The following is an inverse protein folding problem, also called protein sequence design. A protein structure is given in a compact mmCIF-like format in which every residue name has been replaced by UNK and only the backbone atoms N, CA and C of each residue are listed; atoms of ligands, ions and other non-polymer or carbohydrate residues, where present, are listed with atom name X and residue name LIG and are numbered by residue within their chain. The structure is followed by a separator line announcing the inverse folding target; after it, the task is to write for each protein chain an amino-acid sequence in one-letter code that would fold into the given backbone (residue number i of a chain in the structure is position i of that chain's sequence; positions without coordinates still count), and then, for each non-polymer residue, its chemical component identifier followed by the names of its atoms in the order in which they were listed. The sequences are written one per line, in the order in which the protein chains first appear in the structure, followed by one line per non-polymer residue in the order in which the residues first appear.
data_IF_321193114765
#
_entry.id   IF_321193114765
#
_cell.length_a   1.000
_cell.length_b   1.000
_cell.length_c   1.000
_cell.angle_alpha   90.00
_cell.angle_beta   90.00
_cell.angle_gamma   90.00
#
_symmetry.space_group_name_H-M   'P 1'
#
loop_
_entity.id
_entity.type
_entity.pdbx_description
1 polymer ?
#
# COMPACT_ATOMS: atom_id res chain seq x y z
N UNK A 1 11.54 -10.54 19.92
CA UNK A 1 11.76 -9.38 21.07
C UNK A 1 10.10 -8.81 20.99
N UNK A 2 9.40 -9.14 22.08
CA UNK A 2 8.72 -7.81 22.01
C UNK A 2 7.67 -8.23 23.46
N UNK A 3 7.00 -7.02 24.10
CA UNK A 3 6.13 -6.58 25.24
C UNK A 3 7.17 -7.28 26.43
N UNK A 4 8.68 -6.66 26.55
CA UNK A 4 9.05 -6.15 27.29
C UNK A 4 10.13 -7.35 27.77
N UNK A 5 10.39 -8.42 26.58
CA UNK A 5 10.83 -9.38 27.16
C UNK A 5 12.66 -9.27 27.32
N UNK A 6 12.87 -10.03 28.07
CA UNK A 6 14.21 -10.16 28.50
C UNK A 6 15.03 -11.43 28.51
N UNK A 7 16.31 -11.19 28.10
CA UNK A 7 17.78 -12.24 28.14
C UNK A 7 18.88 -11.13 29.12
N UNK A 8 18.88 -12.56 30.19
CA UNK A 8 19.99 -11.34 30.65
C UNK A 8 20.44 -12.11 32.04
N UNK A 9 21.41 -11.86 32.30
CA UNK A 9 22.19 -12.87 33.36
C UNK A 9 22.64 -11.56 34.09
N UNK A 10 22.35 -11.61 35.56
CA UNK A 10 23.32 -10.35 36.60
C UNK A 10 23.76 -11.43 37.75
N UNK A 11 24.95 -11.01 38.35
CA UNK A 11 25.67 -11.40 39.33
C UNK A 11 25.80 -10.36 40.59
N UNK A 12 25.10 -10.90 42.02
CA UNK A 12 24.64 -9.77 43.02
C UNK A 12 23.20 -9.47 42.91
N UNK A 13 22.66 -8.69 43.66
CA UNK A 13 21.50 -7.77 43.89
C UNK A 13 22.07 -6.28 44.23
N UNK A 14 21.48 -5.26 43.05
CA UNK A 14 21.41 -3.99 43.39
C UNK A 14 21.62 -3.63 44.61
N UNK A 15 22.79 -2.92 45.77
CA UNK A 15 23.02 -2.55 46.28
C UNK A 15 22.87 -3.39 47.49
N UNK A 16 23.22 -4.63 47.40
CA UNK A 16 24.01 -5.49 48.40
C UNK A 16 24.96 -5.87 47.90
N UNK A 17 26.46 -5.72 48.72
CA UNK A 17 27.65 -5.85 48.06
C UNK A 17 28.10 -7.51 48.77
N UNK A 18 28.51 -8.04 47.56
CA UNK A 18 28.84 -9.96 48.03
C UNK A 18 30.37 -9.17 46.96
N UNK A 19 31.15 -10.46 47.81
CA UNK A 19 32.55 -10.63 47.08
C UNK A 19 32.56 -11.58 46.08
N UNK A 20 32.75 -11.21 44.96
CA UNK A 20 33.37 -12.08 43.98
C UNK A 20 31.98 -12.30 42.25
N UNK A 21 32.89 -12.41 41.72
CA UNK A 21 31.53 -12.89 40.45
C UNK A 21 31.72 -12.10 39.28
N UNK A 22 31.21 -12.54 37.99
CA UNK A 22 31.46 -10.91 36.82
C UNK A 22 29.72 -11.74 36.40
N UNK A 23 29.66 -10.37 35.44
CA UNK A 23 28.21 -10.15 34.87
C UNK A 23 27.85 -11.13 34.48
N UNK A 24 28.11 -12.48 34.23
CA UNK A 24 27.80 -13.74 33.21
C UNK A 24 27.73 -13.24 31.70
N UNK A 25 27.73 -14.33 30.82
CA UNK A 25 28.11 -14.34 29.87
C UNK A 25 27.11 -15.09 28.54
N UNK A 26 26.68 -14.09 27.81
CA UNK A 26 25.17 -14.43 27.40
C UNK A 26 25.70 -14.55 25.53
N UNK A 27 25.52 -16.05 25.14
CA UNK A 27 25.89 -16.24 23.52
C UNK A 27 24.76 -16.46 22.84
N UNK A 28 24.59 -15.82 21.57
CA UNK A 28 23.47 -15.62 21.02
C UNK A 28 23.84 -15.96 19.57
N UNK A 29 23.13 -17.13 18.86
CA UNK A 29 23.68 -17.30 17.55
C UNK A 29 21.95 -17.48 17.17
N UNK A 30 21.85 -16.23 16.09
CA UNK A 30 20.30 -16.28 15.29
C UNK A 30 20.56 -16.18 14.05
N UNK A 31 19.61 -16.41 13.36
CA UNK A 31 19.90 -15.66 11.66
C UNK A 31 19.57 -14.30 11.81
N UNK A 32 18.67 -13.44 12.12
CA UNK A 32 18.01 -12.46 13.04
C UNK A 32 17.75 -11.96 14.19
N UNK A 33 18.11 -11.02 14.86
CA UNK A 33 17.44 -10.46 15.85
C UNK A 33 16.70 -9.45 15.83
N UNK A 34 14.95 -9.51 16.34
CA UNK A 34 14.33 -8.43 15.65
C UNK A 34 13.51 -7.98 17.06
N UNK A 35 13.72 -6.36 17.19
CA UNK A 35 13.19 -6.15 18.67
C UNK A 35 11.99 -5.12 18.21
N UNK A 36 11.10 -4.38 19.25
CA UNK A 36 10.39 -3.31 19.01
C UNK A 36 11.02 -2.36 19.81
N UNK A 37 11.53 -1.53 19.38
CA UNK A 37 12.11 -0.18 20.12
C UNK A 37 11.73 0.69 21.12
N UNK A 38 9.83 0.76 21.33
CA UNK A 38 9.03 0.98 22.24
C UNK A 38 8.73 -0.25 22.59
N UNK A 39 8.94 -1.27 23.00
CA UNK A 39 8.24 -2.27 23.80
C UNK A 39 9.48 -2.60 25.16
N UNK A 40 10.71 -1.81 25.41
CA UNK A 40 11.46 -2.15 26.27
C UNK A 40 11.98 -3.73 26.41
N UNK A 41 12.76 -4.34 25.15
CA UNK A 41 13.19 -5.59 25.11
C UNK A 41 14.28 -5.92 25.35
N UNK A 42 15.25 -5.94 26.66
CA UNK A 42 16.34 -6.16 26.29
C UNK A 42 17.44 -7.49 26.38
N UNK A 43 18.14 -7.35 26.02
CA UNK A 43 19.31 -8.40 26.36
C UNK A 43 20.60 -7.50 27.14
N UNK A 44 21.15 -7.59 28.12
CA UNK A 44 22.10 -7.41 29.19
C UNK A 44 22.33 -8.27 30.43
N UNK A 45 24.02 -8.34 30.59
CA UNK A 45 24.78 -8.90 31.43
C UNK A 45 25.71 -7.82 32.62
N UNK A 46 24.72 -8.17 33.50
CA UNK A 46 25.01 -6.85 34.89
C UNK A 46 25.67 -7.60 35.76
N UNK A 47 26.55 -6.78 36.29
CA UNK A 47 27.33 -7.22 37.94
C UNK A 47 26.96 -6.10 38.71
N UNK A 48 26.67 -6.48 40.44
CA UNK A 48 26.43 -5.54 41.05
C UNK A 48 27.42 -5.86 42.25
N UNK A 49 27.94 -6.71 42.78
CA UNK A 49 28.90 -7.40 43.44
C UNK A 49 30.44 -6.75 43.33
N UNK A 50 31.22 -6.04 44.47
CA UNK A 50 32.32 -5.22 44.61
C UNK A 50 33.26 -6.39 44.43
N UNK A 51 34.06 -5.48 43.10
CA UNK A 51 35.07 -6.24 42.37
C UNK A 51 34.41 -7.12 41.60
N UNK A 52 33.50 -6.95 40.81
CA UNK A 52 32.86 -7.75 39.58
C UNK A 52 33.08 -6.97 38.17
N UNK A 53 33.30 -7.55 37.16
CA UNK A 53 33.05 -7.00 35.95
C UNK A 53 32.10 -6.74 35.88
N UNK A 54 31.73 -6.73 34.05
CA UNK A 54 30.07 -6.39 33.59
C UNK A 54 30.33 -7.78 32.94
N UNK A 55 29.56 -8.40 32.35
CA UNK A 55 29.10 -9.59 31.57
C UNK A 55 29.59 -9.57 30.18
N UNK A 56 29.92 -10.49 29.44
CA UNK A 56 30.40 -10.43 27.69
C UNK A 56 29.00 -10.91 27.05
N UNK A 57 28.68 -9.96 26.01
CA UNK A 57 27.48 -10.16 25.20
C UNK A 57 28.51 -10.82 24.15
N UNK A 58 28.45 -12.24 23.83
CA UNK A 58 28.91 -12.11 21.92
C UNK A 58 27.30 -12.59 21.15
N UNK A 59 27.59 -12.21 20.18
CA UNK A 59 26.12 -12.52 19.45
C UNK A 59 26.75 -12.42 17.48
N UNK A 60 26.00 -13.81 17.16
CA UNK A 60 26.54 -13.85 15.74
C UNK A 60 24.98 -13.41 15.01
N UNK A 61 25.52 -13.18 14.18
CA UNK A 61 23.78 -12.98 13.46
C UNK A 61 23.68 -11.75 12.41
N UNK A 62 22.93 -12.09 11.13
CA UNK A 62 23.30 -11.31 9.53
C UNK A 62 22.36 -10.38 9.96
N UNK A 63 21.87 -10.05 11.35
CA UNK A 63 21.40 -8.44 11.65
C UNK A 63 20.78 -8.09 12.82
N UNK A 64 20.76 -7.27 13.09
CA UNK A 64 20.10 -6.50 14.58
C UNK A 64 18.98 -5.44 14.42
N UNK A 65 17.86 -5.63 14.56
CA UNK A 65 16.68 -4.34 14.45
C UNK A 65 16.35 -3.87 15.13
N UNK A 66 16.12 -2.47 15.52
CA UNK A 66 15.11 -2.11 16.65
C UNK A 66 15.54 -2.50 18.14
N UNK A 67 16.52 -3.14 18.46
CA UNK A 67 17.34 -2.74 19.76
C UNK A 67 18.79 -2.13 18.99
N UNK A 68 19.33 -1.05 20.16
CA UNK A 68 20.73 -0.70 20.18
C UNK A 68 21.42 -0.49 21.41
N UNK A 69 22.62 -0.63 21.25
CA UNK A 69 23.56 -0.92 22.26
C UNK A 69 23.65 0.50 23.14
N UNK A 70 23.57 0.37 24.27
CA UNK A 70 23.66 1.39 25.17
C UNK A 70 24.54 0.93 26.38
N UNK A 71 24.95 1.98 27.27
CA UNK A 71 25.70 1.67 28.49
C UNK A 71 25.03 1.29 29.20
N UNK A 72 23.72 1.97 29.36
CA UNK A 72 22.54 1.68 30.54
C UNK A 72 21.05 1.36 29.89
N UNK A 73 20.29 0.59 30.98
CA UNK A 73 19.04 0.17 30.30
C UNK A 73 18.51 1.20 30.10
N UNK A 74 17.45 1.59 29.14
CA UNK A 74 16.34 2.40 28.83
C UNK A 74 15.06 2.05 28.92
N UNK A 75 14.16 2.95 28.41
CA UNK A 75 12.77 2.52 28.47
C UNK A 75 12.72 1.49 26.81
N UNK A 76 13.99 1.99 26.17
CA UNK A 76 13.69 1.62 24.88
C UNK A 76 14.63 -0.30 24.53
N UNK A 77 14.43 -0.73 23.72
CA UNK A 77 15.03 -1.80 24.06
C UNK A 77 16.11 -1.79 23.44
N UNK A 78 16.97 -1.91 24.46
CA UNK A 78 18.74 -2.66 24.62
C UNK A 78 19.31 -3.51 24.75
N UNK A 79 20.70 -3.16 24.20
CA UNK A 79 21.68 -4.19 24.33
C UNK A 79 22.46 -3.61 25.10
N UNK A 80 23.10 -4.63 26.40
CA UNK A 80 24.02 -4.16 27.72
C UNK A 80 24.47 -4.36 28.55
N UNK A 81 25.82 -4.43 28.90
CA UNK A 81 27.20 -4.87 29.58
C UNK A 81 27.05 -3.34 30.78
N UNK A 82 26.99 -4.07 32.36
CA UNK A 82 26.96 -2.74 33.23
C UNK A 82 27.50 -3.75 34.33
N UNK A 83 28.32 -2.99 35.56
CA UNK A 83 28.83 -3.31 36.28
C UNK A 83 28.71 -1.61 37.47
N UNK A 84 28.63 -2.30 38.43
CA UNK A 84 28.66 -0.94 39.52
C UNK A 84 29.74 -0.84 40.11
N UNK A 85 30.89 -1.66 40.36
CA UNK A 85 32.36 -1.71 40.76
C UNK A 85 33.08 -1.93 40.22
N UNK A 86 33.28 -3.08 39.30
CA UNK A 86 34.29 -3.05 38.54
C UNK A 86 34.23 -2.83 37.02
N UNK A 87 34.77 -2.93 35.74
CA UNK A 87 34.87 -2.47 34.58
C UNK A 87 33.12 -2.90 34.07
N UNK A 88 33.14 -2.40 33.18
CA UNK A 88 31.72 -2.48 32.02
C UNK A 88 32.09 -3.87 31.51
N UNK A 89 31.46 -4.70 30.93
CA UNK A 89 31.59 -6.14 30.09
C UNK A 89 31.61 -5.52 28.60
N UNK A 90 31.80 -6.24 27.78
CA UNK A 90 32.04 -6.45 26.44
C UNK A 90 30.79 -6.95 25.56
N UNK A 91 30.35 -6.32 24.66
CA UNK A 91 29.38 -6.60 23.44
C UNK A 91 30.23 -6.66 22.30
N UNK A 92 30.00 -8.13 21.92
CA UNK A 92 30.58 -8.52 20.56
C UNK A 92 29.78 -8.73 19.59
N UNK A 93 29.40 -8.34 18.81
CA UNK A 93 28.48 -8.51 17.19
C UNK A 93 29.56 -8.96 16.06
N UNK A 94 28.89 -10.43 15.75
CA UNK A 94 29.86 -10.25 14.53
C UNK A 94 28.28 -11.04 13.91
N UNK A 95 28.85 -10.21 12.53
CA UNK A 95 28.17 -9.89 11.65
C UNK A 95 29.01 -10.79 10.33
N UNK A 96 28.09 -12.12 10.30
CA UNK A 96 28.89 -12.66 8.78
C UNK A 96 28.39 -12.02 7.57
N UNK A 97 29.43 -11.43 6.82
CA UNK A 97 29.59 -10.71 5.27
C UNK A 97 28.17 -11.36 4.60
N UNK A 98 26.91 -10.76 4.40
CA UNK A 98 26.21 -10.61 3.16
C UNK A 98 26.81 -9.67 2.30
N UNK A 99 27.08 -10.67 1.15
CA UNK A 99 27.43 -10.11 -0.33
C UNK A 99 25.97 -10.00 -1.14
N UNK A 100 25.83 -8.76 -1.03
CA UNK A 100 25.03 -7.77 -2.15
C UNK A 100 25.11 -8.04 -3.48
N UNK A 101 25.80 -8.47 -4.13
CA UNK A 101 26.36 -9.21 -5.70
C UNK A 101 25.28 -9.73 -6.00
N UNK A 102 24.68 -10.68 -5.07
CA UNK A 102 24.06 -11.56 -5.80
C UNK A 102 22.65 -11.31 -5.89
N UNK A 103 22.66 -10.04 -5.74
CA UNK A 103 20.85 -9.34 -6.25
C UNK A 103 20.58 -8.70 -6.86
N UNK A 104 22.06 -8.25 -7.62
CA UNK A 104 22.28 -7.65 -8.66
C UNK A 104 21.83 -8.36 -10.03
N UNK A 105 20.46 -8.40 -10.59
CA UNK A 105 20.27 -8.99 -11.82
C UNK A 105 20.52 -7.99 -12.68
N UNK A 106 21.56 -8.08 -13.57
CA UNK A 106 21.64 -6.94 -14.79
C UNK A 106 20.48 -7.14 -15.54
N UNK A 107 19.58 -5.42 -15.73
CA UNK A 107 19.04 -5.39 -16.74
C UNK A 107 19.10 -5.71 -18.21
N UNK A 108 18.54 -6.10 -18.93
CA UNK A 108 18.47 -6.55 -20.26
C UNK A 108 18.68 -4.93 -20.88
N UNK A 109 20.03 -4.98 -21.30
CA UNK A 109 20.38 -3.85 -21.86
C UNK A 109 19.70 -3.46 -23.47
N UNK A 110 19.21 -4.67 -24.44
CA UNK A 110 18.06 -4.44 -24.93
C UNK A 110 16.67 -4.06 -24.98
N UNK A 111 16.33 -2.69 -24.62
CA UNK A 111 15.17 -2.05 -24.45
C UNK A 111 14.92 -2.32 -25.95
N UNK A 112 13.15 -2.95 -26.39
CA UNK A 112 12.89 -3.24 -27.54
C UNK A 112 12.88 -1.51 -28.69
N UNK A 113 13.56 -1.36 -29.79
CA UNK A 113 13.51 -0.47 -30.01
C UNK A 113 12.43 0.63 -30.52
N UNK A 114 12.13 1.69 -29.86
CA UNK A 114 10.74 2.11 -30.12
C UNK A 114 10.78 2.69 -31.49
N UNK A 115 11.42 2.82 -32.12
CA UNK A 115 11.64 3.42 -33.44
C UNK A 115 11.12 2.31 -34.58
N UNK A 116 11.30 0.94 -33.95
CA UNK A 116 10.50 -0.28 -35.04
C UNK A 116 9.43 -0.64 -34.13
N UNK A 117 8.58 0.25 -33.17
CA UNK A 117 7.15 0.00 -32.32
C UNK A 117 6.28 0.73 -33.16
N UNK A 118 6.11 1.81 -33.61
CA UNK A 118 5.54 3.21 -33.92
C UNK A 118 5.28 2.53 -35.16
N UNK A 119 3.98 1.85 -35.72
CA UNK A 119 3.22 1.91 -37.18
C UNK A 119 2.98 2.82 -37.13
N UNK A 120 3.10 3.74 -38.35
CA UNK A 120 2.79 4.62 -39.21
C UNK A 120 1.30 4.25 -39.87
N UNK A 121 0.33 3.51 -39.55
CA UNK A 121 -0.50 3.61 -39.98
C UNK A 121 -1.94 4.62 -39.43
N UNK A 122 -1.68 5.72 -39.94
CA UNK A 122 -2.64 6.90 -39.80
C UNK A 122 -2.58 8.13 -40.86
N UNK A 123 -1.67 7.31 -42.48
CA UNK A 123 -2.19 8.05 -43.59
C UNK A 123 -3.65 8.51 -43.98
N UNK A 124 -3.95 9.67 -43.23
CA UNK A 124 -5.37 10.14 -44.26
C UNK A 124 -4.63 10.89 -45.03
N UNK A 125 -4.24 10.30 -46.12
CA UNK A 125 -3.58 10.67 -47.07
C UNK A 125 -2.89 10.15 -48.51
N UNK A 126 -3.71 8.61 -48.32
CA UNK A 126 -3.18 7.67 -49.43
C UNK A 126 -4.48 7.86 -50.57
N UNK A 127 -4.62 7.12 -51.67
CA UNK A 127 -5.10 6.65 -52.57
C UNK A 127 -6.98 6.73 -52.06
N UNK A 128 -7.10 6.80 -51.15
CA UNK A 128 -8.59 6.98 -49.72
C UNK A 128 -8.93 8.79 -49.97
N UNK A 129 -7.68 9.65 -49.67
CA UNK A 129 -8.10 11.17 -49.77
C UNK A 129 -8.20 11.88 -51.10
N UNK A 130 -7.91 10.89 -52.50
CA UNK A 130 -8.24 11.55 -53.93
C UNK A 130 -9.54 10.91 -54.52
N UNK A 131 -10.32 10.11 -53.39
CA UNK A 131 -11.44 9.52 -53.80
C UNK A 131 -12.64 11.02 -54.26
N UNK A 132 -13.08 11.37 -55.26
CA UNK A 132 -14.38 12.52 -55.37
C UNK A 132 -15.78 11.93 -54.42
N UNK A 133 -15.78 12.41 -53.03
CA UNK A 133 -16.98 12.37 -52.50
C UNK A 133 -17.83 12.28 -53.17
N UNK A 134 -19.23 11.34 -53.60
CA UNK A 134 -20.24 11.33 -53.67
C UNK A 134 -21.38 11.39 -53.00
N UNK A 135 -22.79 12.07 -52.54
CA UNK A 135 -23.66 11.74 -52.30
C UNK A 135 -24.71 11.55 -53.18
N UNK A 136 -24.76 10.51 -54.17
CA UNK A 136 -26.19 10.28 -54.90
C UNK A 136 -27.60 10.45 -53.89
N UNK A 137 -28.33 11.03 -53.68
CA UNK A 137 -29.74 10.82 -53.15
C UNK A 137 -30.83 10.22 -54.47
N UNK A 138 -31.22 9.23 -54.63
CA UNK A 138 -31.65 8.56 -55.83
C UNK A 138 -33.19 8.56 -55.02
N UNK A 139 -34.10 8.91 -55.46
CA UNK A 139 -35.53 9.34 -55.32
C UNK A 139 -36.64 10.90 -56.05
N UNK A 140 -37.93 9.89 -55.52
CA UNK A 140 -38.41 11.51 -56.76
C UNK A 140 -38.90 12.54 -56.24
N UNK A 141 -38.22 13.18 -55.23
CA UNK A 141 -38.17 14.07 -54.50
C UNK A 141 -36.76 15.00 -54.60
N UNK A 142 -36.84 16.39 -55.23
CA UNK A 142 -35.91 17.58 -55.34
C UNK A 142 -34.31 17.14 -54.16
N UNK A 143 -33.35 18.09 -54.23
CA UNK A 143 -32.55 18.45 -53.33
C UNK A 143 -32.50 19.04 -52.26
N UNK A 144 -32.42 18.53 -51.17
CA UNK A 144 -32.96 19.53 -49.42
C UNK A 144 -32.12 20.56 -49.87
N UNK A 145 -32.53 21.94 -49.20
CA UNK A 145 -31.97 22.83 -49.13
C UNK A 145 -30.99 22.95 -48.44
N UNK A 146 -30.07 23.91 -49.59
CA UNK A 146 -28.47 24.14 -48.55
C UNK A 146 -28.73 24.89 -47.05
N UNK A 147 -27.51 24.52 -46.43
CA UNK A 147 -27.56 25.30 -44.75
C UNK A 147 -27.41 26.80 -45.03
N UNK A 148 -27.13 26.99 -46.61
CA UNK A 148 -27.44 28.79 -46.99
C UNK A 148 -28.66 29.13 -47.25
N UNK A 149 -29.03 28.82 -47.60
CA UNK A 149 -31.19 29.19 -48.08
C UNK A 149 -31.43 29.54 -46.92
N UNK A 150 -32.14 30.64 -47.11
CA UNK A 150 -32.81 31.37 -45.92
C UNK A 150 -34.05 30.73 -45.53
N UNK A 151 -33.46 30.69 -44.37
CA UNK A 151 -34.98 30.26 -43.24
C UNK A 151 -36.38 30.64 -43.32
N UNK A 152 -37.01 30.07 -44.38
CA UNK A 152 -38.52 30.97 -44.34
C UNK A 152 -39.79 29.98 -43.91
N UNK A 153 -39.49 31.01 -42.11
CA UNK A 153 -40.85 29.94 -41.19
C UNK A 153 -41.86 30.35 -41.47
N UNK A 154 -42.41 29.33 -42.34
CA UNK A 154 -44.13 29.25 -41.98
C UNK A 154 -44.36 28.48 -41.27
N UNK A 155 -44.78 28.56 -39.99
CA UNK A 155 -44.98 27.88 -38.87
C UNK A 155 -46.83 27.51 -38.52
N UNK A 156 -47.57 27.09 -39.32
CA UNK A 156 -48.93 26.53 -38.97
C UNK A 156 -48.89 26.45 -37.55
N UNK A 157 -49.88 27.52 -36.96
CA UNK A 157 -50.62 27.14 -35.93
C UNK A 157 -50.72 25.80 -35.62
N UNK A 158 -50.24 24.96 -34.82
CA UNK A 158 -51.20 23.83 -34.23
C UNK A 158 -51.90 23.98 -33.13
N UNK A 159 -53.26 23.76 -32.98
CA UNK A 159 -54.07 23.75 -31.99
C UNK A 159 -54.14 22.16 -31.56
N UNK A 160 -53.67 22.40 -29.85
CA UNK A 160 -53.99 21.37 -29.45
C UNK A 160 -55.12 21.14 -28.69
N UNK A 161 -55.57 20.08 -28.65
CA UNK A 161 -56.36 19.78 -28.27
C UNK A 161 -56.60 18.46 -26.24
N UNK A 162 -57.31 18.75 -25.94
CA UNK A 162 -57.27 18.58 -24.46
C UNK A 162 -57.80 17.06 -24.46
N UNK A 163 -57.18 16.19 -23.21
CA UNK A 163 -56.95 14.72 -22.81
C UNK A 163 -58.68 14.36 -22.40
N UNK A 164 -58.73 13.28 -22.68
CA UNK A 164 -59.41 12.86 -21.87
C UNK A 164 -58.93 11.29 -21.24
N UNK A 165 -59.63 11.75 -19.90
CA UNK A 165 -58.97 10.49 -19.14
C UNK A 165 -60.10 9.58 -19.40
N UNK A 166 -60.07 8.21 -19.14
CA UNK A 166 -60.67 7.35 -19.42
C UNK A 166 -59.83 5.94 -18.33
N UNK A 167 -60.35 5.44 -17.40
CA UNK A 167 -60.05 4.53 -16.13
C UNK A 167 -60.76 3.25 -17.28
N UNK A 168 -60.09 2.31 -16.50
CA UNK A 168 -61.01 0.69 -15.83
C UNK A 168 -59.85 0.05 -14.94
N UNK A 169 -60.51 0.02 -13.72
CA UNK A 169 -60.19 -1.16 -12.90
C UNK A 169 -59.82 -2.50 -13.47
N UNK A 170 -58.56 -3.06 -12.18
CA UNK A 170 -59.17 -4.07 -11.11
C UNK A 170 -58.00 -3.78 -10.14
N UNK A 171 -58.78 -3.89 -8.89
CA UNK A 171 -58.25 -4.35 -7.73
C UNK A 171 -58.21 -5.98 -7.42
N UNK A 172 -57.24 -7.16 -7.37
CA UNK A 172 -57.74 -8.23 -6.55
C UNK A 172 -56.23 -8.63 -5.85
N UNK A 173 -56.60 -8.85 -4.47
CA UNK A 173 -55.87 -9.20 -3.38
C UNK A 173 -55.41 -10.41 -3.13
N UNK A 174 -53.90 -9.99 -2.96
CA UNK A 174 -53.20 -11.17 -2.62
C UNK A 174 -52.73 -11.31 -1.37
N UNK A 175 -53.36 -12.34 -0.63
CA UNK A 175 -52.93 -12.73 0.60
C UNK A 175 -51.30 -13.03 0.79
N UNK A 176 -50.69 -12.53 2.18
CA UNK A 176 -49.73 -12.39 2.67
C UNK A 176 -49.17 -14.07 2.77
N UNK A 177 -47.90 -14.21 1.87
CA UNK A 177 -46.77 -15.26 2.02
C UNK A 177 -45.66 -14.83 2.38
N UNK A 178 -45.77 -15.17 3.93
CA UNK A 178 -43.90 -14.66 4.09
C UNK A 178 -42.94 -15.70 3.62
N UNK A 179 -41.91 -15.30 2.59
CA UNK A 179 -40.98 -15.66 2.19
C UNK A 179 -39.77 -15.31 2.64
N UNK A 180 -39.27 -16.21 3.48
CA UNK A 180 -38.12 -16.17 4.40
C UNK A 180 -36.97 -15.35 3.09
N UNK A 181 -36.53 -14.14 3.48
CA UNK A 181 -35.33 -13.20 2.97
C UNK A 181 -34.23 -13.82 3.06
N UNK A 182 -33.86 -14.98 1.98
CA UNK A 182 -32.40 -15.97 2.29
C UNK A 182 -31.12 -14.23 1.45
N UNK A 183 -30.56 -14.39 2.81
CA UNK A 183 -29.37 -13.14 2.24
C UNK A 183 -28.71 -14.05 1.82
N UNK A 184 -28.37 -13.51 0.70
CA UNK A 184 -27.38 -13.66 -0.49
C UNK A 184 -25.83 -13.23 -0.26
N UNK A 185 -24.89 -14.52 0.02
CA UNK A 185 -23.97 -13.75 0.69
C UNK A 185 -23.19 -12.83 0.01
N UNK A 186 -23.15 -11.39 0.20
CA UNK A 186 -23.10 -10.24 -0.07
C UNK A 186 -21.53 -10.45 -0.82
N UNK A 187 -21.09 -10.70 -2.14
CA UNK A 187 -20.37 -10.85 -2.91
C UNK A 187 -19.54 -10.12 -2.59
N UNK A 188 -17.67 -10.89 -2.04
CA UNK A 188 -16.72 -9.65 -1.80
C UNK A 188 -16.36 -9.33 -2.71
N UNK A 189 -15.93 -8.23 -3.20
CA UNK A 189 -15.92 -7.23 -4.05
C UNK A 189 -14.46 -6.65 -4.09
N UNK A 190 -13.04 -6.55 -4.91
CA UNK A 190 -11.93 -6.13 -4.22
C UNK A 190 -12.43 -4.63 -4.57
N UNK A 191 -11.48 -3.67 -3.95
CA UNK A 191 -11.33 -2.10 -3.62
C UNK A 191 -10.62 -1.82 -4.99
N UNK A 192 -11.56 -1.13 -6.07
CA UNK A 192 -10.65 -0.57 -6.95
C UNK A 192 -9.97 1.41 -6.90
N UNK A 193 -10.62 1.85 -5.83
CA UNK A 193 -10.19 3.34 -5.48
C UNK A 193 -9.95 3.78 -4.10
N UNK A 194 -9.12 4.64 -4.13
CA UNK A 194 -9.37 5.23 -2.19
C UNK A 194 -9.75 6.48 -2.11
N UNK A 195 -10.79 6.52 -1.38
CA UNK A 195 -11.66 7.58 -1.02
C UNK A 195 -11.41 8.11 0.52
N UNK A 196 -11.07 9.16 0.72
CA UNK A 196 -10.67 10.18 1.62
C UNK A 196 -12.38 10.61 2.02
N UNK A 197 -12.28 10.59 3.34
CA UNK A 197 -13.54 10.94 4.18
C UNK A 197 -13.52 12.32 4.79
N UNK A 198 -14.59 12.61 5.26
CA UNK A 198 -15.10 14.16 6.03
C UNK A 198 -13.73 14.65 7.05
N UNK A 199 -13.43 13.41 7.69
CA UNK A 199 -13.02 13.49 8.53
C UNK A 199 -11.12 12.80 8.66
N UNK A 200 -11.02 12.89 6.92
CA UNK A 200 -9.48 12.95 6.67
C UNK A 200 -8.61 11.35 6.64
N UNK A 201 -9.71 10.25 6.65
CA UNK A 201 -9.65 8.64 7.17
C UNK A 201 -9.32 8.43 5.41
N UNK A 202 -9.05 7.70 5.38
CA UNK A 202 -8.41 6.54 3.67
C UNK A 202 -9.03 5.32 3.92
N UNK A 203 -10.55 4.89 2.99
CA UNK A 203 -11.36 3.63 2.87
C UNK A 203 -10.78 3.39 1.44
N UNK A 204 -10.71 2.19 1.58
CA UNK A 204 -10.60 1.30 0.71
C UNK A 204 -12.40 1.21 -0.03
N UNK A 205 -12.78 1.60 -1.78
CA UNK A 205 -14.12 1.11 -1.99
C UNK A 205 -13.48 0.59 -3.37
N UNK A 206 -14.55 0.04 -3.68
CA UNK A 206 -15.16 -0.51 -5.00
C UNK A 206 -16.25 0.53 -5.39
N UNK A 207 -16.02 1.35 -6.82
CA UNK A 207 -16.92 2.59 -7.31
C UNK A 207 -16.48 1.87 -8.60
N UNK A 208 -17.81 2.32 -8.91
CA UNK A 208 -18.12 1.54 -10.58
C UNK A 208 -17.72 2.26 -11.50
N UNK A 209 -17.24 3.52 -11.96
CA UNK A 209 -16.15 4.65 -12.32
C UNK A 209 -15.72 4.87 -11.59
N UNK A 210 -14.32 4.35 -11.63
CA UNK A 210 -12.78 4.64 -10.33
C UNK A 210 -12.83 5.50 -11.15
N UNK A 211 -12.22 7.17 -10.79
CA UNK A 211 -11.73 7.83 -10.84
C UNK A 211 -9.86 7.60 -11.02
N UNK A 212 -9.68 7.70 -12.75
CA UNK A 212 -7.93 6.96 -12.72
C UNK A 212 -7.19 7.75 -11.75
N UNK A 213 -6.58 7.01 -10.43
CA UNK A 213 -5.35 7.38 -9.89
C UNK A 213 -4.20 8.20 -10.87
N UNK A 214 -4.65 9.36 -10.93
CA UNK A 214 -3.75 10.37 -11.99
C UNK A 214 -2.01 10.58 -10.90
N UNK A 215 -1.28 9.23 -11.56
CA UNK A 215 0.26 9.52 -11.01
C UNK A 215 0.47 10.77 -11.14
N UNK A 216 0.76 11.94 -10.36
CA UNK A 216 1.10 12.92 -10.70
C UNK A 216 2.15 12.84 -11.57
N UNK A 217 2.28 13.74 -12.82
CA UNK A 217 3.20 13.24 -14.24
C UNK A 217 4.56 14.35 -13.50
N UNK A 218 5.35 13.17 -12.95
CA UNK A 218 7.15 14.12 -12.67
C UNK A 218 7.36 14.38 -13.79
N UNK A 219 7.21 16.07 -14.07
CA UNK A 219 7.81 16.60 -14.73
C UNK A 219 9.60 16.77 -13.87
N UNK A 220 10.06 16.06 -14.69
CA UNK A 220 11.65 16.03 -14.71
C UNK A 220 11.87 17.91 -15.66
N UNK A 221 13.19 18.58 -15.06
CA UNK A 221 13.63 19.66 -15.71
C UNK A 221 14.02 19.68 -17.33
#
# INVERSE_FOLDING_TARGET
MRFGSKISTTVGTQGITGIGGGGGNITINAGFILGVKGENSDIFASAFNTGANGGIISITTNGIYGLDFRPNLTSFSDITTYSQFGLNGTVNINTPGLDPSRGLTNLPVNLADPSKQVSQSCAIGGKLANRDNRFTISGKGGLPKSPTDELSSIHPLVELADLVPSSTNSIAGVEEKQEVKQEVPKRIVEANTLMRDSQGVLHLVAASNPLSPAIPQLSCP
#
